data_IF_696943759124
#
_entry.id   IF_696943759124
#
_cell.length_a   1.000
_cell.length_b   1.000
_cell.length_c   1.000
_cell.angle_alpha   90.00
_cell.angle_beta   90.00
_cell.angle_gamma   90.00
#
_symmetry.space_group_name_H-M   'P 1'
#
loop_
_entity.id
_entity.type
_entity.pdbx_description
1 polymer ?
#
# COMPACT_ATOMS: atom_id res chain seq x y z
N UNK A 1 -7.01 -9.05 4.14
CA UNK A 1 -6.45 -8.99 3.21
C UNK A 1 -4.55 -8.64 3.84
N UNK A 2 -3.77 -8.74 3.12
CA UNK A 2 -2.49 -7.93 3.88
C UNK A 2 -2.21 -6.94 3.55
N UNK A 3 -1.51 -6.23 4.77
CA UNK A 3 -1.09 -4.92 4.31
C UNK A 3 0.49 -4.77 5.22
N UNK A 4 1.12 -3.94 4.11
CA UNK A 4 2.42 -3.77 4.55
C UNK A 4 2.83 -2.08 4.40
N UNK A 5 4.07 -2.12 5.65
CA UNK A 5 4.20 -0.40 5.13
C UNK A 5 3.74 0.46 5.60
N UNK A 6 2.29 0.17 7.01
CA UNK A 6 1.80 0.95 7.35
C UNK A 6 2.43 2.48 8.47
N UNK A 7 2.43 3.33 7.73
CA UNK A 7 2.86 4.48 8.33
C UNK A 7 1.80 5.99 8.72
N UNK A 8 2.21 6.21 9.72
CA UNK A 8 1.39 7.18 10.41
C UNK A 8 1.91 8.83 9.69
N UNK A 9 0.65 9.61 9.31
CA UNK A 9 1.68 11.15 8.74
C UNK A 9 0.67 11.85 9.44
N UNK A 10 1.38 12.96 9.76
CA UNK A 10 0.67 13.73 10.70
C UNK A 10 1.04 15.06 9.77
N UNK A 11 -0.47 15.71 9.60
CA UNK A 11 -0.79 17.38 9.32
C UNK A 11 -0.86 18.35 9.73
N UNK A 12 -0.14 19.00 10.43
CA UNK A 12 -0.67 20.05 11.17
C UNK A 12 -2.05 21.06 10.45
N UNK A 13 -2.53 20.93 9.69
CA UNK A 13 -3.82 21.68 8.75
C UNK A 13 -4.61 20.86 9.67
N UNK A 14 -4.63 19.65 9.73
CA UNK A 14 -5.66 18.74 10.56
C UNK A 14 -6.28 19.41 11.96
N UNK A 15 -6.97 19.27 12.07
CA UNK A 15 -8.21 19.03 13.29
C UNK A 15 -7.30 17.89 14.66
N UNK A 16 -6.96 18.28 15.71
CA UNK A 16 -6.62 17.60 17.07
C UNK A 16 -7.29 16.49 17.05
N UNK A 17 -6.32 15.04 17.06
CA UNK A 17 -6.80 13.82 17.04
C UNK A 17 -7.14 13.27 15.39
N UNK A 18 -6.56 14.28 14.51
CA UNK A 18 -7.15 13.40 13.12
C UNK A 18 -5.76 13.70 12.65
N UNK A 19 -5.36 12.46 11.68
CA UNK A 19 -3.96 12.14 10.99
C UNK A 19 -4.36 11.27 9.50
N UNK A 20 -3.47 11.03 9.04
CA UNK A 20 -3.61 9.84 8.23
C UNK A 20 -2.57 8.75 8.33
N UNK A 21 -3.13 7.41 7.76
CA UNK A 21 -2.34 6.28 7.57
C UNK A 21 -2.26 5.88 6.33
N UNK A 22 -1.03 5.78 5.58
CA UNK A 22 -0.81 4.98 4.59
C UNK A 22 -0.56 3.63 4.65
N UNK A 23 -0.51 2.96 3.70
CA UNK A 23 0.24 1.32 3.32
C UNK A 23 0.35 0.81 1.58
N UNK A 24 0.83 0.18 1.71
CA UNK A 24 0.56 -0.75 0.22
C UNK A 24 0.18 -1.56 1.33
N UNK A 25 -1.52 -1.51 0.38
CA UNK A 25 -2.17 -2.71 0.49
C UNK A 25 -2.17 -3.85 -0.24
N UNK A 26 -1.67 -5.20 -0.12
CA UNK A 26 -1.15 -6.21 -1.05
C UNK A 26 -2.95 -6.87 -1.56
N UNK A 27 -3.90 -6.31 -1.08
CA UNK A 27 -5.57 -6.81 -0.75
C UNK A 27 -5.57 -7.97 -1.16
N UNK A 28 -4.81 -9.10 -0.73
CA UNK A 28 -4.62 -10.45 -0.09
C UNK A 28 -5.35 -11.20 0.44
N UNK A 29 -6.67 -12.12 -0.30
CA UNK A 29 -7.50 -12.88 0.40
C UNK A 29 -7.00 -14.21 1.15
N UNK A 30 -6.40 -13.71 2.74
CA UNK A 30 -6.02 -14.51 3.45
C UNK A 30 -6.77 -14.26 4.89
N UNK A 31 -6.68 -15.02 5.82
CA UNK A 31 -6.27 -14.35 7.02
C UNK A 31 -6.21 -16.32 7.77
N UNK A 32 -5.11 -15.79 8.54
CA UNK A 32 -4.48 -16.83 9.04
C UNK A 32 -5.64 -17.12 10.46
N UNK A 33 -6.16 -16.42 10.89
CA UNK A 33 -6.67 -16.48 12.11
C UNK A 33 -7.97 -17.22 11.83
N UNK A 34 -8.43 -16.97 10.66
CA UNK A 34 -9.54 -17.48 9.69
C UNK A 34 -9.73 -18.27 8.77
N UNK A 35 -8.81 -19.55 8.79
CA UNK A 35 -8.15 -20.39 7.71
C UNK A 35 -9.68 -20.49 6.52
N UNK A 36 -10.97 -20.72 7.18
CA UNK A 36 -12.00 -21.14 6.54
C UNK A 36 -12.65 -19.77 5.49
N UNK A 37 -12.41 -18.98 6.19
CA UNK A 37 -12.87 -17.84 5.27
C UNK A 37 -13.03 -17.38 4.20
N UNK A 38 -14.32 -17.43 3.28
CA UNK A 38 -15.19 -17.56 2.21
C UNK A 38 -14.64 -16.13 1.25
N UNK A 39 -13.35 -15.88 0.86
CA UNK A 39 -12.97 -14.85 0.40
C UNK A 39 -13.88 -14.54 -1.49
N UNK A 40 -14.57 -15.46 -1.80
CA UNK A 40 -15.20 -15.49 -3.07
C UNK A 40 -16.32 -14.06 -2.94
N UNK A 41 -16.41 -14.11 -1.91
CA UNK A 41 -17.50 -12.80 -1.80
C UNK A 41 -16.92 -11.24 -1.88
N UNK A 42 -15.67 -11.51 -2.11
CA UNK A 42 -15.38 -10.08 -2.49
C UNK A 42 -14.21 -10.00 -3.24
N UNK A 43 -15.04 -9.85 -4.53
CA UNK A 43 -14.58 -10.10 -6.04
C UNK A 43 -13.24 -8.87 -6.45
N UNK A 44 -13.07 -8.19 -5.91
CA UNK A 44 -11.94 -7.56 -5.95
C UNK A 44 -10.73 -7.76 -5.31
N UNK A 45 -10.65 -8.87 -4.23
CA UNK A 45 -9.44 -9.59 -3.83
C UNK A 45 -8.55 -10.44 -4.16
N UNK A 46 -7.61 -10.17 -4.49
CA UNK A 46 -6.68 -11.27 -4.62
C UNK A 46 -6.58 -12.78 -4.23
N UNK A 47 -5.61 -13.38 -5.29
CA UNK A 47 -5.25 -14.38 -4.60
C UNK A 47 -3.63 -14.62 -4.79
N UNK A 48 -3.32 -15.44 -3.97
CA UNK A 48 -1.58 -15.60 -4.28
C UNK A 48 -1.05 -15.38 -5.53
N UNK A 49 -1.52 -15.74 -6.50
CA UNK A 49 -1.09 -15.66 -8.41
C UNK A 49 -1.81 -14.57 -8.66
N UNK A 50 -2.55 -13.81 -8.80
CA UNK A 50 -2.99 -12.86 -9.31
C UNK A 50 -4.11 -11.78 -8.50
N UNK A 51 -4.01 -10.36 -9.10
CA UNK A 51 -4.93 -9.47 -8.17
C UNK A 51 -4.46 -8.10 -8.55
N UNK A 52 -5.36 -7.14 -7.65
CA UNK A 52 -4.37 -5.71 -7.87
C UNK A 52 -4.17 -5.30 -5.88
N UNK A 53 -3.15 -4.82 -6.00
CA UNK A 53 -2.34 -4.12 -5.02
C UNK A 53 -2.95 -2.48 -5.08
N UNK A 54 -2.93 -1.50 -3.71
CA UNK A 54 -3.25 -0.32 -3.87
C UNK A 54 -2.38 0.07 -2.55
N UNK A 55 -1.95 1.65 -3.61
CA UNK A 55 -1.84 2.21 -2.39
C UNK A 55 -3.26 2.87 -1.63
N UNK A 56 -2.91 2.56 -0.83
CA UNK A 56 -3.95 3.43 0.10
C UNK A 56 -3.97 4.31 1.41
N UNK A 57 -4.35 5.85 1.56
CA UNK A 57 -4.34 6.61 2.38
C UNK A 57 -5.92 6.53 3.07
N UNK A 58 -5.77 6.48 4.71
CA UNK A 58 -6.97 7.15 5.22
C UNK A 58 -6.69 7.89 6.31
N UNK A 59 -8.18 8.92 6.11
CA UNK A 59 -8.02 9.95 7.00
C UNK A 59 -8.46 9.11 8.33
N UNK A 60 -8.10 9.49 9.61
CA UNK A 60 -8.63 8.65 11.13
C UNK A 60 -8.89 9.67 12.10
N UNK A 61 -9.52 9.72 12.65
CA UNK A 61 -9.99 10.74 13.81
C UNK A 61 -10.22 10.17 14.78
N UNK A 62 -9.67 9.86 15.99
CA UNK A 62 -9.46 9.54 17.30
C UNK A 62 -10.66 9.99 18.19
N UNK A 63 -10.89 10.94 18.10
CA UNK A 63 -12.17 11.22 18.71
C UNK A 63 -13.72 10.88 18.26
N UNK A 64 -13.78 10.49 17.42
CA UNK A 64 -14.95 10.26 16.86
C UNK A 64 -14.62 8.66 16.20
N UNK A 65 -13.49 8.16 17.01
CA UNK A 65 -13.48 6.27 16.21
C UNK A 65 -13.70 6.20 14.88
N UNK A 66 -13.62 6.83 14.04
CA UNK A 66 -13.81 6.92 12.44
C UNK A 66 -13.00 6.95 11.45
N UNK A 67 -12.71 6.50 10.35
CA UNK A 67 -11.70 6.53 9.06
C UNK A 67 -12.46 6.19 8.16
N UNK A 68 -11.67 7.37 7.34
CA UNK A 68 -12.42 7.35 5.59
C UNK A 68 -11.51 6.86 4.55
N UNK A 69 -11.60 6.72 3.73
CA UNK A 69 -10.29 6.38 2.42
C UNK A 69 -10.34 8.11 1.86
N UNK A 70 -9.19 8.34 2.04
CA UNK A 70 -8.88 9.53 1.76
C UNK A 70 -8.31 9.50 -0.03
N UNK A 71 -7.44 8.31 -0.27
CA UNK A 71 -6.84 8.65 -1.50
C UNK A 71 -6.63 7.12 -1.74
N UNK A 72 -6.87 6.40 -3.32
CA UNK A 72 -6.44 4.78 -3.32
C UNK A 72 -6.21 5.00 -4.84
N UNK A 73 -5.38 4.33 -5.58
CA UNK A 73 -4.74 4.14 -7.04
C UNK A 73 -3.80 2.74 -6.81
N UNK A 74 -4.12 2.34 -7.81
CA UNK A 74 -3.47 0.71 -8.19
C UNK A 74 -2.10 0.45 -8.39
N UNK A 75 -1.26 -0.37 -7.40
CA UNK A 75 0.14 -0.67 -7.73
C UNK A 75 -0.21 -1.46 -8.56
N UNK A 76 1.28 -2.23 -8.84
CA UNK A 76 1.79 -3.56 -9.48
C UNK A 76 1.20 -5.03 -8.01
N UNK A 77 0.79 -5.98 -8.32
CA UNK A 77 0.43 -7.01 -7.44
C UNK A 77 1.66 -7.88 -6.86
N UNK A 78 1.24 -7.55 -5.98
CA UNK A 78 2.11 -8.27 -4.78
C UNK A 78 0.99 -8.92 -3.17
N UNK A 79 1.10 -10.05 -3.37
CA UNK A 79 0.22 -10.88 -2.39
C UNK A 79 0.73 -10.70 -0.97
N UNK A 80 2.24 -10.37 -1.37
CA UNK A 80 3.02 -10.23 0.12
C UNK A 80 4.63 -9.59 0.02
N UNK A 81 5.07 -8.98 1.36
CA UNK A 81 5.55 -8.09 1.03
C UNK A 81 5.61 -6.41 0.53
N UNK A 82 6.34 -5.95 0.10
CA UNK A 82 6.17 -4.74 -0.57
C UNK A 82 6.16 -3.64 0.19
N UNK A 83 6.58 -2.40 -0.06
CA UNK A 83 6.36 -0.71 0.14
C UNK A 83 5.92 -0.04 0.02
N UNK A 84 5.88 1.45 0.40
CA UNK A 84 5.26 2.44 -0.06
C UNK A 84 5.83 3.84 0.73
N UNK A 85 6.21 4.99 0.81
CA UNK A 85 6.92 5.60 1.31
C UNK A 85 6.36 7.55 0.02
N UNK A 86 6.38 8.08 1.42
CA UNK A 86 6.08 9.47 0.53
C UNK A 86 8.08 10.17 1.50
N UNK A 87 7.77 11.05 0.08
CA UNK A 87 9.05 11.29 0.06
C UNK A 87 9.28 12.80 -1.16
N UNK A 88 9.65 13.89 -0.75
CA UNK A 88 9.78 14.64 -1.47
C UNK A 88 8.31 15.32 -2.60
N UNK A 89 6.85 15.14 -2.28
CA UNK A 89 5.77 15.08 -2.73
C UNK A 89 5.57 14.08 -3.55
N UNK A 90 6.01 13.00 -3.96
CA UNK A 90 6.06 11.80 -4.34
C UNK A 90 6.01 10.78 -3.92
N UNK A 91 5.53 9.33 -4.49
CA UNK A 91 5.03 8.44 -3.96
C UNK A 91 6.27 6.89 -4.39
N UNK A 92 7.23 7.03 -3.56
CA UNK A 92 8.32 5.88 -3.80
C UNK A 92 7.09 4.25 -3.50
N UNK A 93 7.33 3.28 -4.39
CA UNK A 93 6.41 1.97 -4.01
C UNK A 93 7.85 0.95 -4.59
N UNK A 94 7.56 -0.16 -3.93
CA UNK A 94 7.79 -1.27 -4.21
C UNK A 94 7.39 -2.70 -4.51
N UNK A 95 6.70 -3.03 -5.11
CA UNK A 95 6.25 -4.62 -5.48
C UNK A 95 6.84 -5.41 -5.48
N UNK A 96 7.18 -6.37 -4.16
CA UNK A 96 8.28 -7.59 -4.35
C UNK A 96 8.15 -8.86 -5.35
N UNK A 97 6.66 -8.90 -5.23
CA UNK A 97 6.61 -10.32 -5.96
C UNK A 97 6.75 -9.98 -7.69
N UNK A 98 5.76 -9.04 -8.22
CA UNK A 98 6.18 -8.29 -9.16
C UNK A 98 7.40 -7.87 -9.75
N UNK A 99 8.50 -7.93 -8.75
CA UNK A 99 9.61 -7.48 -8.72
C UNK A 99 9.71 -5.72 -9.69
N UNK A 100 8.89 -5.49 -9.39
CA UNK A 100 9.07 -3.74 -9.74
C UNK A 100 8.90 -2.65 -8.53
N UNK A 101 9.85 -1.74 -8.60
CA UNK A 101 10.00 -0.55 -7.92
C UNK A 101 9.61 0.65 -9.27
N UNK A 102 9.32 2.09 -8.60
CA UNK A 102 9.52 3.30 -9.23
C UNK A 102 8.68 4.31 -7.89
N UNK A 103 8.05 5.43 -8.92
CA UNK A 103 7.54 6.35 -8.14
C UNK A 103 6.22 6.68 -8.47
N UNK A 104 5.31 7.24 -7.74
CA UNK A 104 4.37 8.00 -8.42
C UNK A 104 4.14 9.16 -8.00
N UNK A 105 3.95 10.37 -8.56
CA UNK A 105 3.29 11.78 -8.26
C UNK A 105 2.19 11.33 -7.12
N UNK A 106 2.13 12.67 -6.17
CA UNK A 106 0.80 12.77 -5.59
C UNK A 106 -0.92 12.64 -5.52
N UNK A 107 -1.02 12.67 -7.02
CA UNK A 107 -1.80 12.49 -7.45
C UNK A 107 -2.26 10.95 -8.02
N UNK A 108 -1.20 9.92 -7.75
CA UNK A 108 -1.32 8.47 -8.07
C UNK A 108 -1.37 8.45 -9.62
N UNK A 109 -0.39 9.10 -10.68
CA UNK A 109 -0.02 9.34 -12.17
C UNK A 109 1.94 8.33 -11.61
N UNK A 110 1.55 7.63 -12.69
CA UNK A 110 2.73 6.92 -12.67
C UNK A 110 4.23 7.87 -13.08
N UNK A 111 5.37 8.10 -12.48
CA UNK A 111 6.70 9.08 -12.98
C UNK A 111 7.31 8.06 -13.46
N UNK A 112 7.97 6.80 -12.95
CA UNK A 112 8.45 6.23 -13.49
C UNK A 112 8.89 4.71 -12.55
N UNK A 113 8.82 3.84 -13.42
CA UNK A 113 9.21 2.38 -12.98
C UNK A 113 10.27 1.58 -12.84
N UNK A 114 10.98 1.19 -12.70
CA UNK A 114 11.88 -0.17 -13.06
C UNK A 114 11.68 -1.83 -12.39
N UNK A 115 11.88 -2.62 -13.39
CA UNK A 115 11.70 -4.17 -13.45
C UNK A 115 13.22 -4.63 -13.28
N UNK A 116 13.24 -5.34 -12.55
CA UNK A 116 14.44 -6.16 -11.90
C UNK A 116 14.32 -7.67 -12.12
N UNK A 117 15.69 -8.26 -11.81
CA UNK A 117 15.16 -10.10 -12.11
C UNK A 117 16.26 -10.30 -10.64
N UNK A 118 15.66 -11.05 -9.90
CA UNK A 118 16.23 -11.79 -9.12
C UNK A 118 15.16 -13.26 -8.48
N UNK A 119 15.89 -13.85 -8.00
CA UNK A 119 15.81 -15.50 -7.55
C UNK A 119 14.33 -15.32 -6.71
N UNK A 120 14.60 -14.32 -5.65
CA UNK A 120 13.40 -13.88 -4.45
C UNK A 120 12.95 -12.51 -4.69
N UNK A 121 11.78 -12.58 -3.92
CA UNK A 121 11.12 -11.46 -3.75
C UNK A 121 11.69 -10.60 -2.97
N UNK A 122 11.54 -8.70 -3.61
CA UNK A 122 12.45 -7.57 -2.63
C UNK A 122 10.90 -7.71 -1.67
N UNK A 123 11.89 -7.73 -0.07
CA UNK A 123 10.86 -6.86 0.59
C UNK A 123 10.46 -5.40 0.50
N UNK A 124 11.45 -4.65 0.42
CA UNK A 124 11.59 -3.68 0.45
C UNK A 124 12.07 -2.64 -0.21
N UNK A 125 11.60 -1.53 -1.20
CA UNK A 125 12.95 -0.72 -1.57
C UNK A 125 12.75 0.65 -1.70
N UNK A 126 13.63 1.32 -0.54
CA UNK A 126 13.89 2.80 0.26
C UNK A 126 14.58 3.75 -0.89
N UNK A 127 13.92 4.64 -1.41
CA UNK A 127 14.40 5.97 -1.58
C UNK A 127 15.24 6.91 -0.64
N UNK A 128 16.30 7.39 -0.63
CA UNK A 128 16.54 8.43 0.24
C UNK A 128 16.88 9.67 -0.44
N UNK A 129 16.79 10.45 -0.16
CA UNK A 129 17.21 12.26 -0.39
C UNK A 129 18.83 12.28 -0.01
N UNK A 130 19.80 13.00 -0.59
CA UNK A 130 21.16 13.18 -0.05
C UNK A 130 21.56 14.39 -0.60
#
# INVERSE_FOLDING_TARGET
AGQHMITVEYDDSLPEGQYYLYMFNNNYGKATSIPTFDWSMYPNVGNFKSGTSYYSKFLVDEKTRTYKLAQQFSLPYSAIVSSVQHLGGNIPFSSGMSKTFGEYDKDGKLIKSFEYEADKYSYRVMKYEF
#
